data_IF_581120638994
#
_entry.id   IF_581120638994
#
_cell.length_a   1.000
_cell.length_b   1.000
_cell.length_c   1.000
_cell.angle_alpha   90.00
_cell.angle_beta   90.00
_cell.angle_gamma   90.00
#
_symmetry.space_group_name_H-M   'P 1'
#
loop_
_entity.id
_entity.type
_entity.pdbx_description
1 polymer ?
#
# COMPACT_ATOMS: atom_id res chain seq x y z
N UNK A 1 -1.27 24.75 -8.33
CA UNK A 1 -2.38 23.84 -7.93
C UNK A 1 -1.57 22.39 -7.51
N UNK A 2 -1.64 22.77 -6.55
CA UNK A 2 -0.52 21.69 -5.65
C UNK A 2 -2.18 20.99 -4.34
N UNK A 3 -2.76 20.21 -4.81
CA UNK A 3 -3.68 18.99 -3.71
C UNK A 3 -2.21 18.45 -2.67
N UNK A 4 -1.65 18.63 -2.18
CA UNK A 4 -1.91 18.28 -1.11
C UNK A 4 -2.78 17.53 -0.32
N UNK A 5 -2.61 16.08 -1.11
CA UNK A 5 -4.22 15.07 -0.88
C UNK A 5 -3.77 14.89 0.51
N UNK A 6 -4.33 14.92 1.37
CA UNK A 6 -4.78 14.30 2.90
C UNK A 6 -4.25 12.92 2.93
N UNK A 7 -3.21 12.50 3.19
CA UNK A 7 -2.92 11.11 3.19
C UNK A 7 -3.77 10.18 4.35
N UNK A 8 -4.46 11.26 5.07
CA UNK A 8 -5.21 10.39 6.14
C UNK A 8 -6.56 9.88 5.73
N UNK A 9 -7.40 10.03 4.38
CA UNK A 9 -8.58 9.91 3.57
C UNK A 9 -8.70 8.73 2.96
N UNK A 10 -7.77 7.75 2.30
CA UNK A 10 -8.12 6.70 1.63
C UNK A 10 -8.17 5.54 3.14
N UNK A 11 -8.88 5.02 3.62
CA UNK A 11 -9.38 4.20 4.40
C UNK A 11 -8.80 2.41 3.73
N UNK A 12 -7.92 2.20 3.75
CA UNK A 12 -7.93 0.93 2.71
C UNK A 12 -8.82 -0.41 3.14
N UNK A 13 -9.12 -1.22 2.45
CA UNK A 13 -10.11 -2.25 2.38
C UNK A 13 -9.70 -3.68 2.97
N UNK A 14 -10.62 -4.26 3.93
CA UNK A 14 -10.35 -5.17 4.91
C UNK A 14 -9.64 -5.97 4.67
N UNK A 15 -9.56 -6.44 3.22
CA UNK A 15 -8.48 -7.60 2.83
C UNK A 15 -6.75 -7.19 2.65
N UNK A 16 -6.41 -5.65 2.87
CA UNK A 16 -5.03 -5.52 3.13
C UNK A 16 -4.86 -5.09 4.39
N UNK A 17 -4.11 -6.57 4.84
CA UNK A 17 -3.96 -6.82 5.76
C UNK A 17 -2.38 -6.52 6.62
N UNK A 18 -1.39 -6.06 5.00
CA UNK A 18 -0.27 -5.79 5.37
C UNK A 18 0.34 -4.07 5.84
N UNK A 19 0.78 -3.79 6.47
CA UNK A 19 1.62 -2.47 6.85
C UNK A 19 1.84 -1.80 5.34
N UNK A 20 2.88 -2.43 4.56
CA UNK A 20 3.32 -2.53 3.12
C UNK A 20 2.13 -1.83 2.52
N UNK A 21 1.17 -3.19 2.38
CA UNK A 21 -0.08 -2.83 1.35
C UNK A 21 -0.68 -1.56 1.80
N UNK A 22 -1.32 -1.16 3.45
CA UNK A 22 -1.73 0.22 4.13
C UNK A 22 -0.89 1.28 3.52
N UNK A 23 0.20 1.40 3.41
CA UNK A 23 1.20 2.09 2.94
C UNK A 23 0.76 2.65 1.53
N UNK A 24 0.86 1.36 0.61
CA UNK A 24 0.87 1.61 -1.13
C UNK A 24 -0.84 2.40 -1.05
N UNK A 25 -1.53 2.08 -0.24
CA UNK A 25 -3.01 2.44 -0.30
C UNK A 25 -2.90 3.90 -0.31
N UNK A 26 -2.27 4.61 0.52
CA UNK A 26 -2.35 5.64 1.32
C UNK A 26 -0.99 6.44 0.35
N UNK A 27 0.32 5.82 -0.14
CA UNK A 27 0.86 6.75 -0.68
C UNK A 27 0.73 6.66 -2.49
N UNK A 28 0.42 5.54 -2.60
CA UNK A 28 0.11 4.83 -4.36
C UNK A 28 -1.37 5.43 -5.00
N UNK A 29 -1.30 6.61 -5.38
CA UNK A 29 -2.96 6.64 -6.13
C UNK A 29 -3.22 5.63 -7.30
N UNK A 30 -2.33 5.22 -7.59
CA UNK A 30 -2.27 4.52 -8.90
C UNK A 30 -2.18 2.62 -8.45
N UNK A 31 -1.39 2.43 -7.75
CA UNK A 31 -1.22 1.38 -6.79
C UNK A 31 -3.15 1.09 -6.27
N UNK A 32 -3.74 2.02 -5.41
CA UNK A 32 -4.99 1.96 -4.59
C UNK A 32 -6.31 1.88 -6.11
N UNK A 33 -5.82 2.45 -7.40
CA UNK A 33 -6.70 2.20 -8.43
C UNK A 33 -6.66 0.59 -8.68
N UNK A 34 -5.87 0.19 -9.27
CA UNK A 34 -5.93 -1.35 -8.68
C UNK A 34 -6.02 -2.15 -7.76
N UNK A 35 -6.03 -1.99 -6.38
CA UNK A 35 -6.45 -2.19 -5.25
C UNK A 35 -8.06 -2.48 -5.46
N UNK A 36 -8.36 -1.49 -5.80
CA UNK A 36 -10.06 -1.40 -5.69
C UNK A 36 -10.68 -1.95 -6.91
N UNK A 37 -9.99 -2.66 -7.85
CA UNK A 37 -10.42 -3.41 -8.87
C UNK A 37 -10.02 -4.73 -9.10
N UNK A 38 -9.51 -5.21 -7.92
CA UNK A 38 -8.87 -6.40 -7.68
C UNK A 38 -10.10 -7.35 -7.18
N UNK A 39 -10.17 -8.20 -7.50
CA UNK A 39 -11.99 -9.04 -7.30
C UNK A 39 -11.13 -10.47 -6.88
N UNK A 40 -10.58 -11.07 -7.72
CA UNK A 40 -9.83 -12.27 -7.51
C UNK A 40 -8.57 -12.39 -6.25
N UNK A 41 -9.16 -13.39 -5.22
CA UNK A 41 -7.48 -13.39 -4.16
C UNK A 41 -6.60 -13.37 -4.77
N UNK A 42 -6.30 -13.99 -6.32
CA UNK A 42 -5.14 -13.69 -6.73
C UNK A 42 -4.60 -12.64 -7.11
N UNK A 43 -5.25 -11.56 -7.66
CA UNK A 43 -4.59 -10.27 -7.45
C UNK A 43 -4.43 -9.75 -6.47
N UNK A 44 -5.01 -10.00 -5.42
CA UNK A 44 -4.68 -9.26 -4.39
C UNK A 44 -3.94 -9.63 -3.61
N UNK A 45 -3.33 -11.30 -3.75
CA UNK A 45 -2.15 -11.70 -2.85
C UNK A 45 -0.88 -10.66 -4.37
N UNK A 46 -1.12 -10.72 -5.70
CA UNK A 46 -0.13 -9.79 -5.95
C UNK A 46 -0.02 -8.83 -5.92
N UNK A 47 -0.72 -7.59 -5.58
CA UNK A 47 -1.11 -6.15 -5.15
C UNK A 47 -0.06 -6.36 -3.63
N UNK A 48 -0.38 -7.41 -2.55
CA UNK A 48 0.45 -7.13 -1.42
C UNK A 48 1.48 -7.84 -1.37
N UNK A 49 1.97 -8.79 -2.49
CA UNK A 49 3.52 -9.16 -3.28
C UNK A 49 4.65 -8.19 -3.40
N UNK A 50 3.99 -6.80 -4.26
CA UNK A 50 4.22 -5.79 -4.87
C UNK A 50 4.16 -4.81 -3.88
N UNK A 51 3.85 -4.28 -3.32
CA UNK A 51 3.39 -3.40 -2.19
C UNK A 51 4.71 -3.83 -1.25
N UNK A 52 4.73 -4.73 -0.95
CA UNK A 52 6.12 -4.94 -0.01
C UNK A 52 7.12 -5.18 -0.58
N UNK A 53 7.38 -5.41 -2.12
CA UNK A 53 8.81 -5.27 -2.64
C UNK A 53 9.06 -3.68 -2.56
N UNK A 54 7.71 -2.64 -3.12
CA UNK A 54 7.75 -1.16 -2.82
C UNK A 54 8.51 -0.58 -1.97
N UNK A 55 7.51 -1.13 -0.74
CA UNK A 55 8.14 -0.89 0.68
C UNK A 55 9.63 -1.13 0.87
N UNK A 56 10.37 -2.08 0.49
CA UNK A 56 11.60 -2.77 1.02
C UNK A 56 12.51 -1.52 -0.26
N UNK A 57 11.97 -1.54 -1.63
CA UNK A 57 12.73 -1.00 -2.10
C UNK A 57 13.21 0.82 -1.67
N UNK A 58 12.44 1.32 -0.64
CA UNK A 58 12.59 2.58 0.08
C UNK A 58 13.58 2.54 0.95
N UNK A 59 14.40 3.19 0.76
CA UNK A 59 16.04 3.13 1.27
C UNK A 59 15.84 4.02 2.92
N UNK A 60 14.65 4.48 3.49
CA UNK A 60 14.14 4.80 4.67
C UNK A 60 13.24 3.88 5.71
N UNK A 61 12.27 3.03 5.12
CA UNK A 61 11.88 2.20 6.52
C UNK A 61 12.61 0.46 7.29
N UNK A 62 13.68 1.37 7.82
CA UNK A 62 14.26 0.92 8.47
C UNK A 62 13.38 1.27 9.80
N UNK A 63 12.81 0.49 9.91
CA UNK A 63 11.76 0.78 11.85
C UNK A 63 12.22 -0.71 11.93
N UNK A 64 12.66 -0.58 12.90
CA UNK A 64 13.35 -1.36 13.83
C UNK A 64 12.08 -2.44 13.99
N UNK A 65 12.31 -3.68 13.54
CA UNK A 65 12.69 -4.99 14.23
C UNK A 65 13.78 -4.56 15.26
N UNK A 66 13.54 -3.93 16.18
CA UNK A 66 14.54 -4.11 17.86
C UNK A 66 14.78 -5.45 18.16
N UNK A 67 15.38 -6.00 18.73
CA UNK A 67 15.72 -6.87 19.91
C UNK A 67 15.62 -8.16 19.48
#
# INVERSE_FOLDING_TARGET
MSTLINAKMYKAPRWITTEAGQWAYEADGEWRRYADRAFSVAERRRLLDEAERLHERQPGSDTASAE
#
